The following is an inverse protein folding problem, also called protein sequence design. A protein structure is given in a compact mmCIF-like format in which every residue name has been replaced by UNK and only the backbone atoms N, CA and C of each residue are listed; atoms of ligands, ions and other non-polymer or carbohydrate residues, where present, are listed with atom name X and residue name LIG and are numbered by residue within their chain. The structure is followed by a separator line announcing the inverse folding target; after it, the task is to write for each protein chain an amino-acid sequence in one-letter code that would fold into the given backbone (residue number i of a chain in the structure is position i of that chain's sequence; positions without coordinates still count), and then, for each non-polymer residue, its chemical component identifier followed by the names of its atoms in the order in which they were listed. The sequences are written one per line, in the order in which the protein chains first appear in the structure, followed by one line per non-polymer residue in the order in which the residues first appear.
data_IF_736482763032
#
_entry.id   IF_736482763032
#
_cell.length_a   1.000
_cell.length_b   1.000
_cell.length_c   1.000
_cell.angle_alpha   90.00
_cell.angle_beta   90.00
_cell.angle_gamma   90.00
#
_symmetry.space_group_name_H-M   'P 1'
#
loop_
_entity.id
_entity.type
_entity.pdbx_description
1 polymer ?
#
# COMPACT_ATOMS: atom_id res chain seq x y z
N UNK A 1 -3.08 3.71 24.68
CA UNK A 1 -2.28 3.16 23.89
C UNK A 1 -3.09 3.62 22.80
N UNK A 2 -2.41 4.49 22.27
CA UNK A 2 -2.82 4.50 20.82
C UNK A 2 -3.12 3.37 19.92
N UNK A 3 -4.12 2.93 19.29
CA UNK A 3 -3.69 1.92 18.58
C UNK A 3 -3.20 1.75 16.86
N UNK A 4 -2.10 1.63 16.66
CA UNK A 4 -1.44 1.28 15.61
C UNK A 4 -2.38 1.55 14.17
N UNK A 5 -2.33 2.35 13.20
CA UNK A 5 -3.51 2.03 11.98
C UNK A 5 -2.91 0.82 11.82
N UNK A 6 -3.95 0.42 11.03
CA UNK A 6 -3.92 -1.02 10.18
C UNK A 6 -4.79 -1.26 8.88
N UNK A 7 -3.67 -1.60 7.58
CA UNK A 7 -4.03 -1.16 6.50
C UNK A 7 -4.20 -2.69 6.07
N UNK A 8 -5.57 -2.76 5.30
CA UNK A 8 -5.78 -4.30 4.61
C UNK A 8 -5.55 -3.73 3.70
N UNK A 9 -4.86 -4.64 2.67
CA UNK A 9 -4.60 -4.72 1.22
C UNK A 9 -5.21 -5.96 0.50
N UNK A 10 -5.99 -6.05 -0.42
CA UNK A 10 -6.16 -7.13 -1.23
C UNK A 10 -5.31 -7.60 -2.79
N UNK A 11 -4.86 -8.19 -2.37
CA UNK A 11 -3.73 -8.98 -3.93
C UNK A 11 -4.98 -9.92 -4.38
N UNK A 12 -5.04 -9.46 -5.79
CA UNK A 12 -5.98 -10.17 -6.64
C UNK A 12 -4.76 -10.49 -8.01
N UNK A 13 -5.16 -11.40 -8.65
CA UNK A 13 -3.98 -12.05 -9.56
C UNK A 13 -4.70 -13.62 -10.29
N UNK A 14 -4.30 -13.59 -11.52
CA UNK A 14 -4.47 -14.97 -12.17
C UNK A 14 -3.57 -16.43 -11.25
N UNK A 15 -3.94 -16.95 -11.11
CA UNK A 15 -2.81 -18.56 -10.89
C UNK A 15 -2.14 -18.01 -11.43
N UNK A 16 -0.87 -18.65 -10.65
CA UNK A 16 0.81 -18.36 -11.53
C UNK A 16 1.48 -17.10 -11.65
N UNK A 17 0.33 -16.14 -11.37
CA UNK A 17 0.84 -14.57 -11.44
C UNK A 17 1.84 -14.00 -10.34
N UNK A 18 2.34 -14.66 -9.46
CA UNK A 18 3.58 -14.79 -8.47
C UNK A 18 2.90 -14.21 -7.20
N UNK A 19 2.13 -14.13 -6.79
CA UNK A 19 1.26 -13.73 -5.42
C UNK A 19 1.84 -13.80 -4.39
N UNK A 20 2.06 -14.98 -4.36
CA UNK A 20 3.13 -15.99 -2.96
C UNK A 20 4.37 -15.35 -2.79
N UNK A 21 5.20 -15.73 -4.42
CA UNK A 21 6.18 -15.17 -4.88
C UNK A 21 6.76 -13.89 -4.11
N UNK A 22 6.05 -12.95 -5.01
CA UNK A 22 6.26 -11.63 -4.24
C UNK A 22 5.82 -11.36 -2.95
N UNK A 23 4.84 -12.08 -2.23
CA UNK A 23 4.94 -11.76 -0.92
C UNK A 23 6.52 -12.39 0.05
N UNK A 24 6.64 -13.24 -0.42
CA UNK A 24 7.71 -14.06 0.57
C UNK A 24 9.30 -13.00 -0.01
N UNK A 25 9.19 -12.91 -1.52
CA UNK A 25 10.36 -12.04 -1.60
C UNK A 25 10.52 -10.17 -1.18
N UNK A 26 8.94 -10.04 -1.25
CA UNK A 26 8.44 -8.41 -0.13
C UNK A 26 9.16 -8.69 1.31
N UNK A 27 8.64 -10.04 1.75
CA UNK A 27 9.06 -9.78 3.26
C UNK A 27 10.46 -9.90 3.46
N UNK A 28 11.25 -10.96 2.73
CA UNK A 28 12.65 -11.30 2.31
C UNK A 28 13.29 -9.88 2.39
N UNK A 29 12.41 -8.66 1.45
CA UNK A 29 13.92 -7.88 1.14
C UNK A 29 13.18 -6.89 2.47
N UNK A 30 11.86 -6.32 2.91
CA UNK A 30 12.12 -5.64 3.93
C UNK A 30 12.26 -5.80 5.20
N UNK A 31 12.07 -7.00 5.88
CA UNK A 31 12.47 -7.52 6.85
C UNK A 31 14.32 -7.24 7.31
N UNK A 32 14.79 -7.01 6.47
CA UNK A 32 16.66 -7.05 6.53
C UNK A 32 16.70 -5.18 6.47
N UNK A 33 15.70 -4.27 5.69
CA UNK A 33 15.58 -2.78 5.93
C UNK A 33 15.63 -1.90 4.67
N UNK A 34 14.72 -1.33 4.38
CA UNK A 34 14.64 -0.60 3.36
C UNK A 34 14.26 0.93 3.46
N UNK A 35 15.81 1.50 3.40
CA UNK A 35 15.82 3.27 4.14
C UNK A 35 15.29 2.89 5.27
N UNK A 36 15.44 2.38 6.19
CA UNK A 36 15.49 2.16 7.79
C UNK A 36 13.98 1.62 7.90
N UNK A 37 12.91 1.77 7.00
CA UNK A 37 11.74 0.85 6.95
C UNK A 37 11.87 -1.01 7.34
N UNK A 38 11.48 -1.56 8.29
CA UNK A 38 11.33 -2.62 8.12
C UNK A 38 9.93 -3.59 8.03
N UNK A 39 9.81 -4.79 7.67
CA UNK A 39 8.75 -5.66 7.89
C UNK A 39 8.75 -6.78 8.83
N UNK A 40 7.95 -7.07 9.90
CA UNK A 40 8.08 -7.72 11.07
C UNK A 40 6.52 -8.77 10.69
N UNK A 41 6.72 -10.04 10.95
CA UNK A 41 5.29 -11.18 11.00
C UNK A 41 4.95 -10.75 12.40
N UNK A 42 3.54 -10.20 12.49
CA UNK A 42 2.83 -10.57 13.77
C UNK A 42 2.60 -11.94 14.36
N UNK A 43 2.71 -12.70 13.75
CA UNK A 43 2.82 -14.12 13.86
C UNK A 43 3.59 -14.57 13.67
N UNK A 44 4.48 -15.14 14.37
CA UNK A 44 6.13 -16.03 14.47
C UNK A 44 5.95 -16.99 13.16
N UNK A 45 5.08 -17.67 12.83
CA UNK A 45 5.27 -19.03 12.39
C UNK A 45 4.86 -18.60 11.03
N UNK A 46 4.09 -17.48 10.47
CA UNK A 46 4.08 -17.09 9.13
C UNK A 46 5.58 -16.16 8.99
N UNK A 47 6.29 -15.98 9.78
CA UNK A 47 7.46 -14.97 9.17
C UNK A 47 8.65 -16.65 8.92
N UNK A 48 8.17 -17.31 9.77
CA UNK A 48 9.62 -18.23 9.86
C UNK A 48 9.40 -19.10 8.40
N UNK A 49 8.05 -19.48 8.22
CA UNK A 49 7.78 -19.84 6.81
C UNK A 49 8.39 -19.16 5.24
N UNK A 50 7.72 -17.59 5.50
CA UNK A 50 8.26 -16.61 4.39
C UNK A 50 10.02 -17.05 4.36
N UNK A 51 10.44 -16.89 5.70
CA UNK A 51 11.65 -17.21 5.40
C UNK A 51 12.13 -18.77 4.95
N UNK A 52 11.50 -19.46 5.26
CA UNK A 52 11.97 -20.93 4.78
C UNK A 52 11.61 -21.17 3.44
N UNK A 53 10.85 -20.50 2.83
CA UNK A 53 10.40 -20.43 1.78
C UNK A 53 11.96 -19.67 1.09
N UNK A 54 12.05 -18.60 0.91
CA UNK A 54 13.34 -18.02 0.59
C UNK A 54 14.03 -18.52 0.71
N UNK A 55 14.58 -19.10 1.65
CA UNK A 55 16.12 -19.50 1.63
C UNK A 55 15.84 -20.99 0.69
N UNK A 56 14.72 -21.70 0.68
CA UNK A 56 14.54 -22.63 -0.72
C UNK A 56 15.03 -22.21 -1.70
N UNK A 57 14.18 -20.86 -2.09
CA UNK A 57 14.91 -20.32 -3.61
C UNK A 57 15.89 -19.75 -3.59
N UNK A 58 16.78 -19.39 -2.56
CA UNK A 58 18.14 -19.21 -2.88
C UNK A 58 19.21 -20.36 -2.96
N UNK A 59 18.33 -21.54 -2.13
CA UNK A 59 19.17 -22.62 -2.52
C UNK A 59 19.15 -23.41 -3.75
N UNK A 60 18.36 -23.42 -4.54
CA UNK A 60 17.73 -23.73 -5.70
C UNK A 60 17.07 -25.12 -5.44
N UNK A 61 16.45 -25.13 -4.15
CA UNK A 61 15.74 -26.20 -3.70
C UNK A 61 14.35 -26.22 -4.36
N UNK A 62 13.85 -27.21 -4.66
CA UNK A 62 12.99 -28.05 -5.76
C UNK A 62 11.50 -27.18 -5.25
N UNK A 63 11.95 -26.70 -3.88
CA UNK A 63 9.79 -26.34 -3.37
C UNK A 63 9.85 -25.20 -4.24
N UNK A 64 8.78 -25.68 -5.29
CA UNK A 64 7.69 -24.96 -6.33
C UNK A 64 7.07 -24.90 -4.37
N UNK A 65 6.23 -23.50 -4.23
CA UNK A 65 5.49 -22.86 -3.33
C UNK A 65 4.10 -24.21 -4.18
N UNK A 66 3.22 -25.20 -3.57
CA UNK A 66 2.36 -25.90 -4.06
C UNK A 66 1.27 -23.65 -4.10
N UNK A 67 0.08 -24.43 -5.15
CA UNK A 67 -0.77 -23.10 -5.00
C UNK A 67 -1.01 -23.45 -3.90
N UNK A 68 -1.49 -22.09 -3.45
CA UNK A 68 -1.93 -21.56 -1.97
C UNK A 68 -3.79 -22.25 -2.25
N UNK A 69 -3.84 -23.68 -1.61
CA UNK A 69 -4.97 -24.06 -1.79
C UNK A 69 -6.01 -23.16 -0.86
N UNK A 70 -5.84 -22.66 0.00
CA UNK A 70 -6.65 -21.94 1.29
C UNK A 70 -6.39 -20.25 1.25
N UNK A 71 -7.56 -19.71 1.45
CA UNK A 71 -7.15 -18.02 1.81
C UNK A 71 -6.29 -18.17 3.50
N UNK A 72 -5.45 -17.01 3.08
CA UNK A 72 -4.39 -16.83 4.25
C UNK A 72 -4.91 -15.43 4.31
N UNK A 73 -5.38 -14.91 6.07
CA UNK A 73 -4.33 -13.34 6.31
C UNK A 73 -2.88 -13.64 7.03
N UNK A 74 -1.86 -12.45 6.13
CA UNK A 74 -0.79 -12.80 6.37
C UNK A 74 -1.03 -11.04 7.01
N UNK A 75 -0.69 -11.05 8.18
CA UNK A 75 -0.43 -10.17 8.85
C UNK A 75 1.04 -9.49 9.41
N UNK A 76 1.15 -8.00 9.49
CA UNK A 76 2.84 -7.58 9.26
C UNK A 76 2.42 -5.89 10.08
N UNK A 77 3.39 -6.13 10.96
CA UNK A 77 4.30 -4.67 11.40
C UNK A 77 4.85 -4.30 10.42
N UNK A 78 4.86 -3.15 10.15
CA UNK A 78 6.00 -1.87 9.52
C UNK A 78 6.36 -1.07 10.22
N UNK A 79 7.92 -0.67 10.50
CA UNK A 79 8.84 -0.21 11.26
C UNK A 79 9.37 0.39 10.59
N UNK A 80 9.80 2.43 11.49
CA UNK A 80 10.90 2.45 11.06
C UNK A 80 11.78 3.03 12.03
N UNK A 81 13.08 2.46 11.66
CA UNK A 81 14.20 2.22 12.91
C UNK A 81 13.06 1.66 14.08
N UNK A 82 13.13 0.36 13.70
CA UNK A 82 12.90 -0.55 14.56
C UNK A 82 11.33 -0.18 15.48
N UNK A 83 11.12 1.04 15.48
CA UNK A 83 9.24 1.58 16.15
C UNK A 83 8.39 1.15 15.18
N UNK A 84 7.53 0.10 15.58
CA UNK A 84 5.87 0.56 14.94
C UNK A 84 5.44 1.46 14.37
N UNK A 85 5.29 1.67 13.13
CA UNK A 85 4.39 2.96 12.99
C UNK A 85 3.45 2.71 11.81
N UNK A 86 3.01 1.35 11.55
CA UNK A 86 1.71 1.15 11.10
C UNK A 86 1.05 -0.80 10.89
N UNK A 87 -0.06 -1.26 11.54
CA UNK A 87 -0.50 -2.50 10.99
C UNK A 87 -0.38 -2.98 9.45
N UNK A 88 -0.19 -4.03 8.79
CA UNK A 88 -1.05 -4.34 7.97
C UNK A 88 -1.02 -5.95 7.12
N UNK A 89 -2.22 -6.04 6.76
CA UNK A 89 -2.95 -7.19 6.62
C UNK A 89 -3.12 -7.50 4.98
N UNK A 90 -2.13 -8.27 4.47
CA UNK A 90 -2.36 -8.87 3.04
C UNK A 90 -3.37 -10.18 3.15
N UNK A 91 -4.78 -10.05 2.16
CA UNK A 91 -4.75 -11.43 1.96
C UNK A 91 -4.53 -11.94 0.84
N UNK A 92 -3.89 -13.12 0.74
CA UNK A 92 -3.53 -14.06 -1.03
C UNK A 92 -4.92 -15.00 -0.53
N UNK A 93 -5.46 -14.39 -1.93
CA UNK A 93 -6.68 -15.01 -2.61
C UNK A 93 -6.53 -16.28 -3.44
N UNK A 94 -7.21 -16.86 -3.58
CA UNK A 94 -6.76 -18.13 -4.62
C UNK A 94 -6.73 -17.73 -6.04
N UNK A 95 -6.25 -17.61 -6.85
CA UNK A 95 -6.24 -17.39 -8.01
C UNK A 95 -7.05 -18.17 -8.77
N UNK A 96 -7.74 -19.16 -8.82
CA UNK A 96 -8.93 -19.70 -9.42
C UNK A 96 -9.86 -18.66 -9.30
N UNK A 97 -10.56 -17.97 -8.71
CA UNK A 97 -11.74 -17.09 -8.70
C UNK A 97 -11.72 -16.24 -10.12
N UNK A 98 -10.46 -16.54 -10.59
CA UNK A 98 -10.57 -14.90 -11.79
C UNK A 98 -10.69 -16.21 -12.97
N UNK A 99 -10.50 -17.46 -12.97
CA UNK A 99 -10.34 -18.41 -14.07
C UNK A 99 -12.00 -19.09 -14.01
N UNK A 100 -13.12 -19.04 -13.62
CA UNK A 100 -14.40 -19.70 -13.93
C UNK A 100 -14.45 -20.69 -13.02
N UNK A 101 -14.06 -21.20 -11.98
CA UNK A 101 -14.25 -22.05 -10.76
C UNK A 101 -14.78 -21.60 -9.61
N UNK A 102 -15.15 -20.16 -9.73
CA UNK A 102 -15.95 -19.38 -8.21
C UNK A 102 -17.38 -19.12 -8.63
N UNK A 103 -17.98 -19.83 -7.37
CA UNK A 103 -19.70 -19.78 -7.62
C UNK A 103 -19.63 -18.21 -7.13
N UNK A 104 -20.75 -17.51 -7.14
CA UNK A 104 -21.32 -16.27 -6.68
C UNK A 104 -20.40 -15.75 -5.57
N UNK A 105 -21.06 -17.16 -4.53
CA UNK A 105 -20.80 -16.45 -3.04
C UNK A 105 -19.28 -16.41 -3.04
N UNK A 106 -18.27 -16.81 -3.35
CA UNK A 106 -16.90 -16.58 -3.42
C UNK A 106 -16.50 -14.79 -4.32
N UNK A 107 -17.30 -14.79 -5.08
CA UNK A 107 -17.03 -13.57 -6.08
C UNK A 107 -17.50 -12.38 -5.07
N UNK A 108 -18.50 -12.19 -4.47
CA UNK A 108 -19.09 -11.79 -3.88
C UNK A 108 -18.57 -11.24 -2.15
N UNK A 109 -17.57 -12.21 -1.71
CA UNK A 109 -16.75 -12.60 -0.40
C UNK A 109 -15.45 -11.81 -1.11
N UNK A 110 -14.90 -11.95 -2.38
CA UNK A 110 -13.77 -11.06 -2.73
C UNK A 110 -14.42 -9.68 -2.83
N UNK A 111 -15.30 -9.39 -3.34
CA UNK A 111 -15.72 -7.94 -3.66
C UNK A 111 -15.96 -7.18 -2.19
N UNK A 112 -16.68 -7.87 -1.29
CA UNK A 112 -17.11 -7.18 -0.02
C UNK A 112 -15.40 -7.17 1.03
N UNK A 113 -14.42 -8.10 0.57
CA UNK A 113 -13.15 -7.48 1.74
C UNK A 113 -12.48 -6.65 0.34
N UNK A 114 -12.57 -6.42 -0.68
CA UNK A 114 -11.96 -5.36 -1.37
C UNK A 114 -12.63 -4.00 -0.79
N UNK A 115 -14.21 -4.01 -0.70
CA UNK A 115 -14.38 -2.40 0.02
C UNK A 115 -14.00 -2.01 1.01
N UNK A 116 -13.57 -2.72 1.79
CA UNK A 116 -12.63 -2.66 3.19
C UNK A 116 -11.33 -2.08 2.94
N UNK A 117 -10.16 -2.63 2.02
CA UNK A 117 -8.89 -2.45 1.53
C UNK A 117 -8.80 -1.41 1.50
N UNK A 118 -7.70 -0.60 1.85
CA UNK A 118 -7.31 1.10 1.55
C UNK A 118 -5.82 0.82 0.54
N UNK A 119 -6.16 -0.21 -0.55
CA UNK A 119 -5.08 -0.51 -1.56
C UNK A 119 -5.57 -1.78 -1.76
N UNK A 120 -5.64 -2.14 -3.40
CA UNK A 120 -5.80 -2.99 -4.03
C UNK A 120 -4.13 -3.44 -4.88
N UNK A 121 -3.82 -4.80 -4.80
CA UNK A 121 -2.88 -4.74 -5.39
C UNK A 121 -3.07 -5.86 -6.63
N UNK A 122 -3.29 -5.64 -7.68
CA UNK A 122 -3.70 -6.06 -8.76
C UNK A 122 -2.09 -6.75 -9.34
N UNK A 123 -1.91 -8.15 -9.85
CA UNK A 123 -1.03 -8.87 -10.05
C UNK A 123 -1.19 -9.24 -11.62
N UNK A 124 -0.58 -9.19 -12.47
CA UNK A 124 -0.07 -9.21 -14.13
C UNK A 124 1.38 -9.76 -14.73
N UNK A 125 1.27 -10.66 -14.95
CA UNK A 125 2.49 -11.41 -15.75
C UNK A 125 3.51 -10.62 -16.72
N UNK A 126 4.48 -10.26 -16.99
CA UNK A 126 4.92 -9.50 -17.83
C UNK A 126 4.94 -10.79 -19.23
N UNK A 127 4.66 -12.19 -19.36
CA UNK A 127 4.41 -12.64 -20.20
C UNK A 127 3.48 -12.40 -21.03
N UNK A 128 2.07 -11.95 -20.13
CA UNK A 128 0.56 -11.80 -20.53
C UNK A 128 0.60 -10.62 -21.46
N UNK A 129 1.67 -9.21 -20.86
CA UNK A 129 1.37 -8.30 -21.64
C UNK A 129 2.59 -7.72 -22.74
N UNK A 130 3.12 -8.64 -23.08
CA UNK A 130 4.26 -8.43 -24.21
C UNK A 130 4.17 -8.93 -25.05
N UNK A 131 3.48 -9.08 -26.18
CA UNK A 131 3.19 -10.38 -27.47
C UNK A 131 4.19 -10.92 -28.43
N UNK A 132 5.53 -10.09 -27.51
CA UNK A 132 6.85 -11.06 -27.64
C UNK A 132 7.24 -12.21 -27.05
N UNK A 133 6.37 -12.55 -25.76
CA UNK A 133 6.09 -13.15 -24.96
C UNK A 133 5.08 -14.13 -24.98
N UNK A 134 5.22 -15.65 -24.35
CA UNK A 134 4.26 -16.65 -24.25
C UNK A 134 3.51 -16.44 -23.56
N UNK A 135 2.00 -16.90 -23.84
CA UNK A 135 0.60 -16.10 -23.13
C UNK A 135 0.55 -14.75 -23.03
N UNK A 136 0.49 -14.57 -23.88
CA UNK A 136 -0.02 -13.02 -24.57
C UNK A 136 -1.69 -13.65 -24.92
N UNK A 137 -2.15 -14.82 -25.31
CA UNK A 137 -3.18 -14.67 -25.74
C UNK A 137 -4.53 -14.90 -24.75
N UNK A 138 -3.87 -14.91 -23.23
CA UNK A 138 -4.65 -15.50 -21.79
C UNK A 138 -4.57 -13.59 -21.66
N UNK A 139 -3.92 -12.44 -22.09
CA UNK A 139 -4.42 -11.18 -22.01
C UNK A 139 -5.87 -10.75 -21.39
N UNK A 140 -6.56 -11.15 -22.26
CA UNK A 140 -8.41 -11.56 -23.03
C UNK A 140 -9.06 -11.72 -21.30
N UNK A 141 -8.91 -13.36 -21.12
CA UNK A 141 -9.48 -13.73 -20.20
C UNK A 141 -9.37 -13.50 -18.95
N UNK A 142 -7.47 -12.54 -18.89
CA UNK A 142 -7.48 -12.25 -17.62
C UNK A 142 -8.36 -10.94 -17.43
N UNK A 143 -8.28 -9.95 -18.81
CA UNK A 143 -9.07 -8.72 -18.79
C UNK A 143 -10.86 -8.71 -18.14
N UNK A 144 -11.02 -9.97 -18.89
CA UNK A 144 -12.89 -9.96 -18.59
C UNK A 144 -12.72 -10.43 -17.02
N UNK A 145 -12.19 -11.11 -16.61
CA UNK A 145 -12.45 -11.57 -15.16
C UNK A 145 -11.91 -10.37 -13.96
N UNK A 146 -10.84 -9.18 -14.89
CA UNK A 146 -10.62 -8.11 -13.67
C UNK A 146 -12.16 -7.21 -13.83
N UNK A 147 -12.51 -7.24 -14.72
CA UNK A 147 -13.33 -6.28 -15.45
C UNK A 147 -14.59 -6.68 -14.66
N UNK A 148 -15.17 -7.56 -14.66
CA UNK A 148 -16.25 -8.43 -13.34
C UNK A 148 -16.25 -7.93 -12.33
N UNK A 149 -14.93 -8.07 -11.69
CA UNK A 149 -14.53 -7.31 -10.36
C UNK A 149 -14.52 -6.44 -9.87
N UNK A 150 -14.33 -5.04 -10.74
CA UNK A 150 -13.80 -3.96 -10.35
C UNK A 150 -15.21 -3.38 -11.11
N UNK A 151 -15.67 -4.02 -11.86
CA UNK A 151 -17.40 -3.27 -12.17
C UNK A 151 -17.85 -3.29 -10.67
N UNK A 152 -18.23 -4.71 -10.34
CA UNK A 152 -19.01 -4.85 -9.19
C UNK A 152 -18.53 -4.69 -7.78
N UNK A 153 -16.99 -4.08 -7.35
CA UNK A 153 -16.60 -3.47 -6.72
C UNK A 153 -16.91 -1.83 -6.84
N UNK A 154 -17.18 -1.28 -8.33
CA UNK A 154 -17.51 0.29 -8.04
C UNK A 154 -18.57 0.46 -8.20
N UNK A 155 -19.61 -0.84 -8.03
CA UNK A 155 -21.49 -0.75 -7.93
C UNK A 155 -21.58 -0.92 -6.64
N UNK A 156 -20.19 -1.37 -5.59
CA UNK A 156 -20.81 -1.67 -4.54
C UNK A 156 -20.05 -0.59 -3.01
N UNK A 157 -18.94 0.10 -3.74
CA UNK A 157 -17.82 1.08 -2.92
C UNK A 157 -18.00 2.51 -3.59
N UNK A 158 -18.65 3.65 -2.87
CA UNK A 158 -18.24 5.02 -3.83
C UNK A 158 -16.89 5.45 -3.37
N UNK A 159 -16.49 4.84 -2.95
CA UNK A 159 -15.21 5.22 -2.64
C UNK A 159 -14.18 4.55 -3.62
N UNK A 160 -13.38 5.10 -4.51
CA UNK A 160 -12.30 4.76 -5.77
C UNK A 160 -10.94 3.78 -4.30
N UNK A 161 -10.70 2.93 -4.25
CA UNK A 161 -9.78 2.63 -3.67
C UNK A 161 -8.65 2.25 -4.49
N UNK A 162 -7.34 2.99 -4.18
CA UNK A 162 -5.95 3.58 -4.78
C UNK A 162 -5.36 2.07 -5.50
N UNK A 163 -5.04 1.85 -6.71
CA UNK A 163 -4.79 0.38 -6.88
C UNK A 163 -3.03 0.30 -7.50
N UNK A 164 -2.77 -0.16 -7.22
CA UNK A 164 -1.35 -0.96 -7.60
C UNK A 164 -1.65 -1.79 -8.57
N UNK A 165 -1.40 -1.64 -10.14
CA UNK A 165 -0.78 -2.44 -10.83
C UNK A 165 0.48 -2.93 -10.90
N UNK A 166 0.17 -4.04 -10.72
CA UNK A 166 1.72 -4.75 -10.62
C UNK A 166 2.26 -5.92 -11.65
N UNK A 167 3.22 -5.08 -12.65
CA UNK A 167 3.54 -6.12 -13.55
C UNK A 167 4.98 -7.10 -13.41
N UNK A 168 4.48 -8.45 -12.91
CA UNK A 168 5.04 -9.40 -11.93
C UNK A 168 6.19 -10.10 -13.60
N UNK A 169 7.01 -10.94 -12.53
CA UNK A 169 8.23 -11.47 -13.80
C UNK A 169 8.72 -10.13 -14.93
N UNK A 170 8.59 -8.87 -14.52
CA UNK A 170 9.00 -8.54 -15.14
C UNK A 170 10.78 -8.29 -15.49
N UNK A 171 11.33 -9.18 -14.98
CA UNK A 171 13.13 -9.45 -15.51
C UNK A 171 13.04 -9.77 -16.64
N UNK A 172 11.65 -10.75 -17.29
CA UNK A 172 11.35 -11.31 -18.48
C UNK A 172 11.15 -10.06 -19.98
N UNK A 173 10.81 -8.79 -19.43
CA UNK A 173 11.26 -7.62 -20.12
C UNK A 173 12.78 -6.55 -20.72
N UNK A 174 13.50 -7.30 -19.53
CA UNK A 174 14.70 -6.72 -19.92
C UNK A 174 15.37 -7.59 -20.86
N UNK A 175 16.11 -6.90 -21.36
CA UNK A 175 17.05 -7.38 -22.91
C UNK A 175 18.38 -6.72 -22.18
N UNK A 176 19.31 -8.42 -22.07
CA UNK A 176 20.76 -8.08 -21.34
C UNK A 176 21.62 -6.96 -22.74
N UNK A 177 22.03 -6.07 -22.10
CA UNK A 177 23.26 -5.62 -23.05
C UNK A 177 22.14 -3.79 -24.27
N UNK A 178 20.84 -4.08 -24.04
CA UNK A 178 20.08 -3.25 -25.11
C UNK A 178 18.93 -2.20 -23.95
N UNK A 179 19.48 -1.40 -23.00
CA UNK A 179 18.62 -0.81 -23.06
C UNK A 179 17.32 -0.05 -23.65
N UNK A 180 17.75 0.10 -24.95
CA UNK A 180 16.32 0.48 -25.64
C UNK A 180 15.15 -0.51 -25.93
N UNK A 181 16.05 -1.79 -26.00
CA UNK A 181 14.84 -2.43 -26.65
C UNK A 181 14.40 -2.93 -25.11
N UNK A 182 15.25 -2.79 -23.76
CA UNK A 182 14.19 -2.83 -22.27
C UNK A 182 13.25 -1.93 -22.62
N UNK A 183 13.55 -0.86 -22.58
CA UNK A 183 12.38 0.69 -22.60
C UNK A 183 11.02 0.30 -23.11
N UNK A 184 11.44 0.23 -24.68
CA UNK A 184 10.62 -0.56 -25.29
C UNK A 184 9.52 -1.59 -25.01
N UNK A 185 9.87 -2.63 -24.48
CA UNK A 185 9.57 -3.42 -23.98
C UNK A 185 8.45 -3.61 -22.56
N UNK A 186 9.21 -2.59 -21.78
CA UNK A 186 8.06 -1.58 -20.54
C UNK A 186 7.06 -1.11 -21.17
N UNK A 187 7.32 -0.57 -21.95
CA UNK A 187 6.12 0.37 -22.69
C UNK A 187 5.32 -0.04 -23.68
N UNK A 188 5.35 -1.13 -24.23
CA UNK A 188 4.67 -2.19 -24.46
C UNK A 188 4.09 -2.83 -24.09
N UNK A 189 4.65 -3.14 -22.61
CA UNK A 189 3.50 -3.83 -21.16
C UNK A 189 3.19 -3.06 -20.54
N UNK A 190 3.44 -1.90 -20.36
CA UNK A 190 2.53 -0.80 -19.84
C UNK A 190 1.14 -0.44 -20.64
N UNK A 191 1.56 -0.35 -21.95
CA UNK A 191 0.28 -0.13 -23.15
C UNK A 191 -0.92 -1.15 -23.08
N UNK A 192 -0.45 -2.33 -23.38
CA UNK A 192 -1.24 -3.69 -23.19
C UNK A 192 -2.01 -3.41 -22.01
N UNK A 193 -1.43 -3.56 -20.56
CA UNK A 193 -1.91 -3.36 -19.18
C UNK A 193 -2.93 -2.40 -19.40
N UNK A 194 -2.87 -0.73 -19.73
CA UNK A 194 -3.77 -0.03 -20.15
C UNK A 194 -4.85 -0.03 -21.06
N UNK A 195 -4.37 -0.08 -22.08
CA UNK A 195 -5.42 -0.21 -23.01
C UNK A 195 -6.29 -1.82 -23.76
N UNK A 196 -5.79 -2.58 -23.11
CA UNK A 196 -6.77 -4.09 -22.67
C UNK A 196 -7.34 -4.69 -21.76
N UNK A 197 -6.32 -4.24 -20.64
CA UNK A 197 -6.81 -5.09 -19.20
C UNK A 197 -7.54 -4.13 -18.63
N UNK A 198 -7.35 -2.88 -18.53
CA UNK A 198 -7.75 -1.97 -16.99
C UNK A 198 -8.23 -0.72 -17.73
N UNK A 199 -8.17 -0.69 -19.47
CA UNK A 199 -8.94 0.58 -19.71
C UNK A 199 -9.89 1.54 -19.00
N UNK A 200 -10.60 1.08 -18.39
CA UNK A 200 -11.68 2.21 -17.35
C UNK A 200 -11.03 2.60 -16.40
N UNK A 201 -9.99 2.10 -15.72
CA UNK A 201 -9.04 3.15 -15.17
C UNK A 201 -8.30 4.13 -15.45
N UNK A 202 -8.14 4.34 -17.15
CA UNK A 202 -7.76 5.59 -17.58
C UNK A 202 -8.30 6.04 -18.03
N UNK A 203 -9.72 6.26 -18.04
CA UNK A 203 -10.92 7.20 -18.95
C UNK A 203 -11.03 8.29 -18.46
N UNK A 204 -10.79 9.46 -19.15
CA UNK A 204 -11.02 10.95 -18.69
C UNK A 204 -11.99 10.54 -17.23
N UNK A 205 -12.35 11.50 -16.66
CA UNK A 205 -13.00 11.35 -14.96
C UNK A 205 -13.64 9.98 -14.61
N UNK A 206 -11.92 9.21 -14.35
CA UNK A 206 -12.49 7.72 -13.77
C UNK A 206 -11.87 8.01 -12.28
N UNK A 207 -11.31 8.84 -12.05
CA UNK A 207 -11.01 9.31 -10.50
C UNK A 207 -10.12 8.03 -10.01
N UNK A 208 -9.49 7.48 -10.51
CA UNK A 208 -9.03 6.21 -9.83
C UNK A 208 -7.58 6.49 -9.38
N UNK A 209 -7.00 6.87 -8.14
CA UNK A 209 -5.45 6.26 -8.22
C UNK A 209 -4.56 5.62 -8.46
N UNK A 210 -4.03 5.30 -9.51
CA UNK A 210 -2.99 3.97 -9.70
C UNK A 210 -1.75 4.36 -9.54
N UNK A 211 -0.82 3.61 -9.53
CA UNK A 211 0.37 3.20 -9.54
C UNK A 211 0.77 1.71 -10.45
N UNK A 212 1.06 2.01 -11.27
CA UNK A 212 1.82 0.84 -12.07
C UNK A 212 3.46 0.60 -11.75
N UNK A 213 3.79 -0.53 -11.45
CA UNK A 213 4.94 -0.90 -10.68
C UNK A 213 5.46 -2.19 -11.28
N UNK A 214 6.27 -2.04 -12.50
CA UNK A 214 7.05 -3.31 -12.46
C UNK A 214 7.78 -4.37 -11.17
N UNK A 215 7.21 -5.76 -11.15
CA UNK A 215 8.13 -6.76 -9.86
C UNK A 215 9.12 -7.57 -10.33
N UNK A 216 9.68 -7.82 -9.80
CA UNK A 216 10.66 -9.33 -10.05
C UNK A 216 11.69 -9.44 -8.98
N UNK A 217 11.23 -11.29 -8.87
CA UNK A 217 12.59 -11.13 -7.55
C UNK A 217 13.87 -12.12 -8.42
N UNK A 218 13.96 -11.88 -9.52
CA UNK A 218 15.25 -12.10 -10.59
C UNK A 218 15.00 -13.14 -11.54
N UNK A 219 15.80 -13.03 -11.90
CA UNK A 219 15.92 -14.33 -13.63
C UNK A 219 15.95 -15.50 -13.80
N UNK A 220 15.15 -16.10 -14.17
CA UNK A 220 15.10 -17.73 -14.41
C UNK A 220 14.90 -18.50 -13.44
N UNK A 221 14.49 -18.01 -12.28
CA UNK A 221 14.01 -18.77 -11.21
C UNK A 221 13.03 -20.06 -10.98
N UNK A 222 12.81 -20.43 -12.53
CA UNK A 222 11.45 -21.16 -12.41
C UNK A 222 11.71 -22.15 -14.04
N UNK A 223 13.05 -22.37 -14.12
CA UNK A 223 13.90 -22.58 -15.44
C UNK A 223 15.22 -23.67 -15.19
N UNK A 224 16.19 -23.15 -14.94
CA UNK A 224 17.39 -23.37 -14.36
C UNK A 224 18.04 -22.97 -13.11
N UNK A 225 18.07 -24.45 -12.12
CA UNK A 225 18.50 -23.67 -10.99
C UNK A 225 19.95 -23.66 -11.01
N UNK A 226 20.84 -23.69 -11.80
CA UNK A 226 22.38 -23.49 -11.99
C UNK A 226 22.57 -22.16 -12.54
N UNK A 227 21.39 -21.11 -13.22
CA UNK A 227 21.32 -19.94 -13.99
C UNK A 227 20.55 -18.89 -13.35
N UNK A 228 19.62 -19.35 -12.22
CA UNK A 228 18.93 -19.08 -11.65
C UNK A 228 19.27 -17.68 -10.24
N UNK A 229 19.35 -16.29 -10.78
CA UNK A 229 19.77 -14.90 -10.26
C UNK A 229 18.82 -14.05 -9.25
N UNK A 230 18.58 -14.44 -8.10
CA UNK A 230 18.19 -13.29 -7.16
C UNK A 230 18.47 -11.96 -7.25
N UNK A 231 17.68 -10.96 -8.39
CA UNK A 231 18.13 -9.64 -8.39
C UNK A 231 16.55 -8.77 -7.84
N UNK A 232 16.62 -8.42 -6.71
CA UNK A 232 14.62 -8.10 -6.47
C UNK A 232 14.58 -6.54 -7.17
N UNK A 233 14.00 -6.42 -8.17
CA UNK A 233 13.47 -5.17 -8.76
C UNK A 233 12.24 -4.65 -7.84
N UNK A 234 12.16 -3.47 -7.76
CA UNK A 234 10.85 -2.63 -7.50
C UNK A 234 10.00 -3.41 -5.84
N UNK A 235 10.62 -4.37 -5.78
CA UNK A 235 9.39 -5.73 -4.71
C UNK A 235 8.96 -4.73 -3.47
N UNK A 236 9.97 -3.94 -3.04
CA UNK A 236 9.67 -3.53 -1.93
C UNK A 236 8.06 -2.21 -2.40
N UNK A 237 8.06 -1.59 -3.33
CA UNK A 237 7.53 -0.29 -3.58
C UNK A 237 6.35 -0.68 -3.60
N UNK A 238 5.25 -1.40 -4.19
CA UNK A 238 4.08 -1.52 -3.45
C UNK A 238 3.55 -1.48 -2.49
N UNK A 239 4.31 -2.54 -1.32
CA UNK A 239 4.26 -2.22 -0.05
C UNK A 239 4.33 -0.60 0.78
N UNK A 240 5.32 0.18 0.18
CA UNK A 240 5.49 1.28 0.59
C UNK A 240 4.34 2.61 0.40
N UNK A 241 4.10 2.20 -0.95
CA UNK A 241 3.03 2.84 -1.93
C UNK A 241 2.02 2.59 -0.72
N UNK A 242 1.39 1.43 -0.55
CA UNK A 242 0.25 1.38 0.53
C UNK A 242 0.42 1.71 1.84
N UNK A 243 1.73 1.76 2.53
CA UNK A 243 2.07 2.55 3.87
C UNK A 243 1.95 4.21 3.66
N UNK A 244 2.31 4.55 2.31
CA UNK A 244 2.25 6.14 2.65
C UNK A 244 0.53 6.30 2.02
N UNK A 245 0.05 5.96 1.61
CA UNK A 245 -1.71 5.83 1.49
C UNK A 245 -2.46 6.25 2.98
N UNK A 246 -1.93 5.41 4.00
CA UNK A 246 -2.05 4.57 5.09
C UNK A 246 -1.74 5.95 6.51
N UNK A 247 -0.33 6.04 6.00
CA UNK A 247 -0.14 6.65 6.76
C UNK A 247 -0.45 8.44 6.60
N UNK A 248 -0.85 9.02 5.43
CA UNK A 248 -1.05 10.10 4.98
C UNK A 248 -2.30 9.96 5.45
N UNK A 249 -3.40 9.23 6.20
CA UNK A 249 -4.46 9.21 6.61
C UNK A 249 -4.74 9.54 8.12
N UNK A 250 -3.39 8.75 8.38
CA UNK A 250 -2.84 9.17 9.73
C UNK A 250 -2.45 10.07 10.45
N UNK A 251 -1.84 10.71 9.02
CA UNK A 251 -1.65 12.56 9.25
C UNK A 251 -2.28 13.34 9.84
N UNK A 252 -3.48 12.97 8.65
CA UNK A 252 -4.22 14.41 8.53
C UNK A 252 -5.57 14.11 9.76
N UNK A 253 -5.72 13.13 10.11
CA UNK A 253 -6.63 12.75 11.11
C UNK A 253 -5.75 13.31 12.81
N UNK A 254 -4.02 13.38 12.72
CA UNK A 254 -3.84 13.75 13.89
C UNK A 254 -3.38 15.26 13.64
N UNK A 255 -3.74 16.04 12.48
CA UNK A 255 -3.70 17.33 12.14
C UNK A 255 -4.79 17.68 12.84
N UNK A 256 -6.21 17.18 12.53
CA UNK A 256 -7.51 17.46 13.12
C UNK A 256 -7.76 17.20 14.47
N UNK A 257 -7.07 16.47 15.03
CA UNK A 257 -7.25 16.33 16.64
C UNK A 257 -5.93 17.67 17.13
N UNK A 258 -5.33 17.79 16.99
CA UNK A 258 -4.14 18.74 16.97
C UNK A 258 -4.81 20.22 16.98
N UNK A 259 -5.59 20.61 15.84
CA UNK A 259 -6.23 21.50 15.64
C UNK A 259 -7.23 21.98 16.64
N UNK A 260 -8.18 20.77 17.06
CA UNK A 260 -9.19 20.56 17.85
C UNK A 260 -8.74 20.87 19.60
N UNK A 261 -7.57 20.31 20.14
CA UNK A 261 -6.77 20.31 21.01
C UNK A 261 -6.62 22.17 20.81
N UNK A 262 -5.87 22.72 20.55
CA UNK A 262 -5.33 23.89 20.58
C UNK A 262 -6.89 25.08 20.40
N UNK A 263 -7.27 25.33 19.83
CA UNK A 263 -8.77 25.36 19.83
C UNK A 263 -9.49 25.25 21.75
N UNK A 264 -9.66 24.16 21.74
CA UNK A 264 -10.17 23.57 23.09
C UNK A 264 -9.25 24.47 24.07
N UNK A 265 -7.74 24.36 23.95
CA UNK A 265 -6.77 25.60 25.06
C UNK A 265 -7.28 27.01 24.82
N UNK A 266 -7.41 27.26 23.51
CA UNK A 266 -7.98 28.80 23.36
C UNK A 266 -8.95 29.49 24.32
N UNK A 267 -9.72 28.59 23.70
CA UNK A 267 -11.03 28.92 24.25
C UNK A 267 -11.53 28.46 26.06
N UNK A 268 -10.85 27.72 26.46
CA UNK A 268 -10.31 27.75 27.51
C UNK A 268 -9.26 28.92 28.69
N UNK A 269 -8.72 29.02 27.88
CA UNK A 269 -8.11 30.57 27.70
C UNK A 269 -8.75 31.83 27.96
N UNK A 270 -9.23 31.94 27.60
CA UNK A 270 -10.98 33.36 26.84
C UNK A 270 -11.56 33.15 27.80
N UNK A 271 -12.10 31.79 28.59
CA UNK A 271 -12.97 31.71 29.52
C UNK A 271 -12.28 32.17 30.95
N UNK A 272 -10.62 31.40 31.26
CA UNK A 272 -10.33 31.95 32.16
C UNK A 272 -10.01 33.74 32.31
N UNK A 273 -9.85 34.35 30.80
CA UNK A 273 -9.33 35.82 30.88
C UNK A 273 -11.10 36.34 30.99
N UNK A 274 -11.76 36.25 31.05
CA UNK A 274 -12.81 36.53 30.94
C UNK A 274 -13.57 36.59 32.67
N UNK A 275 -13.48 35.62 33.23
CA UNK A 275 -13.04 35.26 34.90
C UNK A 275 -12.56 36.58 35.71
N UNK A 276 -11.38 36.35 34.79
CA UNK A 276 -10.18 37.88 35.67
C UNK A 276 -10.97 38.56 34.79
N UNK A 277 -11.56 39.47 33.96
CA UNK A 277 -11.48 40.76 33.58
C UNK A 277 -12.81 41.15 34.04
N UNK A 278 -13.01 42.03 35.45
CA UNK A 278 -13.67 42.20 36.27
C UNK A 278 -13.31 43.15 37.76
N UNK A 279 -14.18 43.64 38.31
CA UNK A 279 -13.80 44.45 39.49
C UNK A 279 -13.44 43.28 40.77
N UNK A 280 -12.79 43.55 41.70
CA UNK A 280 -12.06 43.25 42.78
C UNK A 280 -13.01 42.11 43.15
N UNK A 281 -14.46 42.28 43.46
CA UNK A 281 -15.23 41.06 43.65
C UNK A 281 -15.64 40.19 43.36
N UNK A 282 -15.75 40.54 41.81
CA UNK A 282 -16.31 39.56 40.91
C UNK A 282 -15.40 38.38 40.73
N UNK A 283 -13.51 38.86 40.41
CA UNK A 283 -12.41 38.23 40.21
C UNK A 283 -12.17 37.39 41.91
N UNK A 284 -12.64 37.52 42.59
CA UNK A 284 -12.46 36.61 44.16
C UNK A 284 -13.64 36.10 43.96
N UNK A 285 -15.34 36.06 43.66
CA UNK A 285 -16.21 35.39 43.35
C UNK A 285 -16.18 34.04 42.54
N UNK A 286 -15.33 34.27 41.32
CA UNK A 286 -15.16 33.33 39.98
C UNK A 286 -13.30 32.93 40.24
N UNK A 287 -12.61 33.00 41.30
CA UNK A 287 -11.22 32.82 41.59
C UNK A 287 -11.22 31.09 41.04
N UNK A 288 -12.02 30.19 41.81
CA UNK A 288 -12.04 28.95 41.37
C UNK A 288 -12.32 28.11 39.92
N UNK A 289 -13.08 29.02 39.12
CA UNK A 289 -13.52 28.86 37.50
C UNK A 289 -12.57 29.23 37.07
N UNK A 290 -11.98 30.38 37.34
CA UNK A 290 -10.76 31.10 36.65
C UNK A 290 -9.28 30.05 36.64
N UNK A 291 -8.96 29.59 37.85
CA UNK A 291 -8.28 28.74 38.27
C UNK A 291 -8.52 27.27 37.32
N UNK A 292 -10.09 26.71 37.13
CA UNK A 292 -9.82 25.74 36.67
C UNK A 292 -9.64 25.47 35.28
N UNK A 293 -10.97 26.47 34.67
CA UNK A 293 -10.44 27.09 33.06
C UNK A 293 -8.78 27.07 32.97
N UNK A 294 -7.67 27.93 33.36
CA UNK A 294 -6.46 27.77 33.10
C UNK A 294 -6.53 26.48 33.37
N UNK A 295 -6.11 25.83 34.75
CA UNK A 295 -5.78 24.11 34.50
C UNK A 295 -6.08 23.34 33.10
N UNK A 296 -7.52 23.53 32.55
CA UNK A 296 -7.93 23.10 31.37
C UNK A 296 -6.95 23.40 30.20
N UNK A 297 -6.99 24.44 30.01
CA UNK A 297 -6.16 25.10 29.02
C UNK A 297 -4.68 24.82 29.24
N UNK A 298 -4.46 24.43 30.09
CA UNK A 298 -2.92 23.76 30.00
C UNK A 298 -2.50 22.16 29.85
N UNK A 299 -3.38 21.84 30.58
CA UNK A 299 -4.01 19.99 29.91
C UNK A 299 -3.97 20.17 28.33
N UNK A 300 -5.03 21.05 27.91
CA UNK A 300 -5.47 20.84 26.33
C UNK A 300 -4.32 20.88 25.62
N UNK A 301 -3.30 21.48 26.09
CA UNK A 301 -1.93 22.62 25.51
C UNK A 301 -0.85 21.48 25.47
N UNK A 302 -0.49 20.81 26.87
CA UNK A 302 -0.14 19.51 27.19
C UNK A 302 -0.57 18.80 26.15
N UNK A 303 -1.63 18.06 26.16
CA UNK A 303 -1.94 16.80 25.25
C UNK A 303 -1.53 17.43 23.97
N UNK A 304 -1.77 18.90 23.34
CA UNK A 304 -1.20 19.00 21.77
C UNK A 304 0.36 19.16 21.42
N UNK A 305 0.82 19.15 22.86
CA UNK A 305 2.06 19.31 22.46
C UNK A 305 2.90 17.66 21.89
N UNK A 306 1.91 16.53 22.67
CA UNK A 306 2.12 15.61 22.65
C UNK A 306 1.96 14.68 20.75
N UNK A 307 0.68 15.36 20.60
CA UNK A 307 -0.33 15.09 19.06
C UNK A 307 0.76 16.14 17.97
N UNK A 308 1.25 17.32 18.50
CA UNK A 308 2.61 17.95 17.29
C UNK A 308 3.44 16.72 17.26
N UNK A 309 4.03 16.32 18.69
CA UNK A 309 5.62 16.02 18.38
C UNK A 309 5.31 14.46 17.80
N UNK A 310 4.20 13.96 17.83
CA UNK A 310 3.75 12.51 16.83
C UNK A 310 3.73 12.72 15.68
N UNK A 311 3.04 13.88 14.97
CA UNK A 311 2.54 14.53 13.63
C UNK A 311 3.86 14.67 13.23
N UNK A 312 5.04 15.38 13.67
CA UNK A 312 6.34 15.64 13.16
C UNK A 312 6.89 14.64 12.60
N UNK A 313 6.66 13.62 13.86
CA UNK A 313 7.63 12.18 13.55
C UNK A 313 6.61 11.06 12.23
N UNK A 314 5.48 11.43 11.90
CA UNK A 314 4.42 10.59 11.46
C UNK A 314 4.81 11.13 9.59
N UNK A 315 5.10 12.87 9.73
CA UNK A 315 5.13 13.59 8.60
C UNK A 315 6.32 13.51 8.14
N UNK A 316 7.67 13.19 8.88
CA UNK A 316 9.32 12.54 8.40
C UNK A 316 9.13 11.55 8.05
N UNK A 317 8.29 10.74 8.58
CA UNK A 317 8.48 8.87 7.89
C UNK A 317 7.32 9.28 6.49
N UNK A 318 6.55 9.87 6.48
CA UNK A 318 5.84 10.05 4.91
C UNK A 318 6.16 10.46 4.14
N UNK A 319 7.29 11.55 4.45
CA UNK A 319 8.49 12.10 3.17
C UNK A 319 9.58 11.14 3.00
N UNK A 320 10.09 10.64 3.89
CA UNK A 320 11.14 9.72 3.71
C UNK A 320 10.66 8.40 2.77
N UNK A 321 8.99 7.74 2.80
CA UNK A 321 8.30 6.96 2.13
C UNK A 321 8.13 7.57 0.68
N UNK A 322 8.00 8.35 0.91
CA UNK A 322 7.57 9.24 -0.78
C UNK A 322 9.00 9.69 -1.72
N UNK A 323 9.79 10.31 -0.98
CA UNK A 323 11.19 9.91 -1.39
C UNK A 323 11.99 8.20 -2.20
N UNK A 324 11.43 7.71 -1.57
CA UNK A 324 11.75 6.18 -1.47
C UNK A 324 11.07 5.74 -2.98
N UNK A 325 9.98 5.82 -3.35
CA UNK A 325 9.17 5.69 -4.19
C UNK A 325 8.98 6.17 -5.66
N UNK A 326 9.65 7.94 -5.55
CA UNK A 326 9.91 8.50 -6.55
C UNK A 326 11.11 8.23 -7.17
N UNK A 327 11.77 6.75 -6.44
CA UNK A 327 13.54 6.49 -6.87
C UNK A 327 12.79 5.11 -7.70
N UNK A 328 12.04 4.60 -7.67
CA UNK A 328 11.05 3.16 -8.56
C UNK A 328 11.88 3.44 -9.98
N UNK A 329 11.87 2.29 -10.36
CA UNK A 329 12.32 2.38 -11.77
C UNK A 329 11.32 1.50 -12.13
N UNK A 330 10.78 2.43 -13.76
CA UNK A 330 9.88 1.92 -14.35
C UNK A 330 8.78 2.64 -13.85
N UNK A 331 8.71 2.96 -12.82
CA UNK A 331 7.07 3.04 -12.28
C UNK A 331 6.38 4.25 -12.62
N UNK A 332 5.26 3.97 -12.41
CA UNK A 332 4.32 5.17 -13.28
C UNK A 332 3.09 5.48 -12.11
N UNK A 333 2.75 7.09 -11.87
CA UNK A 333 1.71 7.40 -11.07
C UNK A 333 0.75 7.92 -11.98
N UNK A 334 -0.42 7.37 -12.09
CA UNK A 334 -1.55 8.11 -12.70
C UNK A 334 -2.83 8.95 -11.85
N UNK A 335 -3.74 9.73 -12.32
CA UNK A 335 -5.11 10.10 -12.03
C UNK A 335 -5.41 10.80 -12.93
N UNK A 336 -6.86 10.09 -13.08
CA UNK A 336 -8.35 10.95 -13.83
C UNK A 336 -7.28 10.59 -15.25
N UNK A 337 -6.94 10.18 -15.95
CA UNK A 337 -5.72 9.41 -17.12
C UNK A 337 -4.74 10.41 -17.05
N UNK A 338 -4.34 11.15 -16.58
CA UNK A 338 -3.05 11.90 -16.34
C UNK A 338 -2.45 11.61 -16.30
N UNK A 339 -1.05 11.17 -17.12
CA UNK A 339 0.16 10.18 -17.20
C UNK A 339 1.38 10.59 -16.09
N UNK A 340 1.94 10.72 -15.60
CA UNK A 340 3.29 10.96 -14.47
C UNK A 340 2.74 12.28 -13.30
N UNK A 341 1.99 12.34 -13.00
CA UNK A 341 1.91 12.76 -12.12
C UNK A 341 3.05 12.52 -10.87
N UNK A 342 3.27 13.49 -9.60
CA UNK A 342 4.14 13.48 -8.59
C UNK A 342 2.99 12.24 -7.86
N UNK A 343 4.38 11.51 -7.04
CA UNK A 343 3.88 10.65 -5.99
C UNK A 343 2.76 11.53 -5.00
N UNK A 344 3.64 12.90 -4.57
CA UNK A 344 3.06 13.29 -3.79
C UNK A 344 1.83 14.07 -4.24
N UNK A 345 1.41 14.52 -5.25
CA UNK A 345 0.18 14.74 -6.13
C UNK A 345 -1.07 13.78 -6.38
N UNK A 346 -0.50 12.60 -6.66
CA UNK A 346 -1.27 11.61 -6.46
C UNK A 346 -1.80 11.59 -5.21
N UNK A 347 -0.89 11.46 -3.95
CA UNK A 347 -1.50 11.13 -2.60
C UNK A 347 -2.48 12.30 -1.91
N UNK A 348 -2.32 13.90 -2.44
CA UNK A 348 -3.36 14.85 -2.27
C UNK A 348 -4.52 14.03 -2.67
N UNK A 349 -5.13 13.14 -3.65
CA UNK A 349 -6.06 12.98 -4.37
C UNK A 349 -6.34 12.14 -3.72
N UNK A 350 -5.75 11.05 -2.43
CA UNK A 350 -6.05 9.85 -2.50
C UNK A 350 -6.87 10.18 -0.52
#
# INVERSE_FOLDING_TARGET
MSTLPDVKVGMIGVSGSGKTWFMTGMFATMCRGVHGFTLNSKKFQQGLRLNSIWKAMVEGGEKRNNPTSKEEDWRFDCCHAYRAILGFTLKDYRGGLLVGDSDEDDIDSLVNYLCECSCIFLMIPANMLNRNLPDYEDVQFTALAITQILTEYAGKNHKKCPIVLMITKSDKLIVPGDPKSTERNFELAKRTLMEQVVEPLFVNNSDWPVFICPVSLGEELNGDVLNGRIDPINIHLPMLYAMSIALKQAIDIKKDEYNRLVNSASNAKRVASEYKSGNAVRRWWYSEEAESADMSANQHMSNASGVKSELERCESDYHLLVDTLSKGRNCYFYYNSTQNISIEELLRRV
#
